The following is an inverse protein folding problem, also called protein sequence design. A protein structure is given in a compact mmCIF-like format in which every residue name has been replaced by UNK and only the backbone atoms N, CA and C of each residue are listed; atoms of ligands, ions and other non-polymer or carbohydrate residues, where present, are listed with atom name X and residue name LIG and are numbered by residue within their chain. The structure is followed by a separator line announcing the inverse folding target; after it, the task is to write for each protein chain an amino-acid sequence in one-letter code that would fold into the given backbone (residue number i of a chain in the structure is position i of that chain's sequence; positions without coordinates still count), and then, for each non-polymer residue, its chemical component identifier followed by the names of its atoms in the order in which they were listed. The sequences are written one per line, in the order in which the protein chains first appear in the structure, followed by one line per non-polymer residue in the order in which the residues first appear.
data_IF_225372479367
#
_entry.id   IF_225372479367
#
_cell.length_a   1.000
_cell.length_b   1.000
_cell.length_c   1.000
_cell.angle_alpha   90.00
_cell.angle_beta   90.00
_cell.angle_gamma   90.00
#
_symmetry.space_group_name_H-M   'P 1'
#
loop_
_entity.id
_entity.type
_entity.pdbx_description
1 polymer ?
#
# COMPACT_ATOMS: atom_id res chain seq x y z
N UNK A 1 14.82 -19.67 1.03
CA UNK A 1 14.93 -18.16 1.25
C UNK A 1 13.93 -18.18 2.39
N UNK A 2 13.74 -17.63 3.69
CA UNK A 2 12.77 -17.80 4.42
C UNK A 2 11.72 -16.54 4.14
N UNK A 3 10.59 -17.05 3.81
CA UNK A 3 9.44 -15.66 4.03
C UNK A 3 8.80 -15.36 5.07
N UNK A 4 8.90 -14.13 5.60
CA UNK A 4 8.25 -13.55 7.00
C UNK A 4 7.08 -14.74 7.29
N UNK A 5 7.45 -14.86 8.63
CA UNK A 5 6.70 -16.23 9.43
C UNK A 5 5.03 -15.34 9.84
N UNK A 6 5.16 -14.03 9.52
CA UNK A 6 3.60 -13.52 9.50
C UNK A 6 3.07 -13.92 8.17
N UNK A 7 3.25 -13.87 6.93
CA UNK A 7 2.41 -14.16 5.52
C UNK A 7 2.92 -15.54 5.45
N UNK A 8 3.86 -16.36 5.96
CA UNK A 8 3.75 -18.12 5.61
C UNK A 8 2.94 -18.48 5.31
N UNK A 9 1.47 -18.14 6.64
CA UNK A 9 0.66 -18.63 7.30
C UNK A 9 -0.65 -18.30 5.64
N UNK A 10 -0.46 -17.32 4.90
CA UNK A 10 -1.47 -17.24 4.09
C UNK A 10 -1.42 -18.06 2.70
N UNK A 11 -2.21 -19.35 2.73
CA UNK A 11 -2.19 -20.05 1.51
C UNK A 11 -2.86 -19.18 0.74
N UNK A 12 -2.45 -18.86 -0.61
CA UNK A 12 -3.22 -18.07 -1.72
C UNK A 12 -1.39 -17.48 -2.21
N UNK A 13 -2.42 -17.41 -3.69
CA UNK A 13 -1.46 -16.52 -4.79
C UNK A 13 -0.76 -15.40 -4.58
N UNK A 14 0.38 -15.10 -4.72
CA UNK A 14 0.79 -13.94 -4.95
C UNK A 14 0.22 -12.35 -4.91
N UNK A 15 -0.43 -12.85 -6.40
CA UNK A 15 -1.41 -11.88 -6.94
C UNK A 15 -2.50 -11.56 -6.04
N UNK A 16 -3.50 -12.40 -5.67
CA UNK A 16 -4.63 -12.48 -4.48
C UNK A 16 -4.06 -12.05 -3.02
N UNK A 17 -2.71 -12.16 -2.63
CA UNK A 17 -2.45 -11.95 -0.99
C UNK A 17 -2.37 -10.45 -1.50
N UNK A 18 -1.33 -9.80 -2.35
CA UNK A 18 -0.98 -8.19 -2.79
C UNK A 18 -1.95 -8.30 -2.74
N UNK A 19 -2.89 -8.09 -3.85
CA UNK A 19 -4.33 -7.42 -4.00
C UNK A 19 -5.33 -7.28 -2.54
N UNK A 20 -5.47 -8.08 -1.88
CA UNK A 20 -5.92 -8.52 -0.25
C UNK A 20 -5.89 -6.89 0.52
N UNK A 21 -4.25 -7.01 0.85
CA UNK A 21 -3.43 -5.77 1.67
C UNK A 21 -3.66 -4.56 1.17
N UNK A 22 -3.67 -4.31 0.16
CA UNK A 22 -4.12 -3.22 -0.40
C UNK A 22 -5.84 -2.82 -0.51
N UNK A 23 -6.23 -3.58 -0.95
CA UNK A 23 -8.01 -3.25 -0.26
C UNK A 23 -7.81 -3.24 0.57
N UNK A 24 -7.82 -3.83 1.70
CA UNK A 24 -7.70 -3.60 3.11
C UNK A 24 -7.48 -2.17 3.65
N UNK A 25 -6.26 -1.71 3.07
CA UNK A 25 -6.30 -0.06 3.46
C UNK A 25 -6.99 0.47 2.85
N UNK A 26 -7.25 0.43 1.60
CA UNK A 26 -8.10 1.20 0.89
C UNK A 26 -9.61 1.14 1.80
N UNK A 27 -10.48 0.16 2.40
CA UNK A 27 -11.34 0.19 3.09
C UNK A 27 -11.08 0.79 3.95
N UNK A 28 -9.89 0.75 5.13
CA UNK A 28 -9.73 1.25 6.22
C UNK A 28 -9.58 3.28 5.65
N UNK A 29 -8.80 3.19 5.06
CA UNK A 29 -8.98 4.56 4.75
C UNK A 29 -10.69 5.58 4.22
N UNK A 30 -11.53 4.52 3.53
CA UNK A 30 -12.51 4.71 3.30
C UNK A 30 -13.48 5.03 4.53
N UNK A 31 -13.40 4.10 5.30
CA UNK A 31 -14.10 3.90 7.01
C UNK A 31 -13.40 5.13 8.09
N UNK A 32 -12.19 5.55 7.69
CA UNK A 32 -11.93 6.73 8.14
C UNK A 32 -12.45 8.07 7.57
N UNK A 33 -12.66 7.93 6.38
CA UNK A 33 -13.31 9.24 5.57
C UNK A 33 -14.85 9.47 6.02
N UNK A 34 -15.49 8.35 6.90
CA UNK A 34 -17.13 8.43 6.34
C UNK A 34 -16.88 8.85 8.42
N UNK A 35 -15.87 8.85 9.01
CA UNK A 35 -16.53 8.78 10.52
C UNK A 35 -15.75 10.48 10.87
N UNK A 36 -16.37 10.93 11.45
CA UNK A 36 -16.40 12.33 12.22
C UNK A 36 -14.97 12.23 11.99
N UNK A 37 -14.58 13.10 11.52
CA UNK A 37 -12.70 13.88 11.89
C UNK A 37 -12.58 14.69 12.56
N UNK A 38 -13.34 15.54 13.30
CA UNK A 38 -13.19 16.02 15.13
C UNK A 38 -13.01 15.47 15.99
N UNK A 39 -13.17 13.89 16.08
CA UNK A 39 -13.14 13.20 17.02
C UNK A 39 -11.87 12.37 17.22
N UNK A 40 -10.76 13.50 17.59
CA UNK A 40 -9.27 13.06 17.26
C UNK A 40 -9.27 11.54 18.09
N UNK A 41 -9.75 11.25 19.28
CA UNK A 41 -9.67 9.44 19.89
C UNK A 41 -9.81 8.67 18.75
N UNK A 42 -10.77 8.55 17.99
CA UNK A 42 -11.31 7.50 16.89
C UNK A 42 -10.05 7.36 15.62
N UNK A 43 -9.98 8.75 15.09
CA UNK A 43 -8.85 9.21 14.33
C UNK A 43 -7.68 8.74 14.77
N UNK A 44 -7.06 9.05 15.38
CA UNK A 44 -5.64 8.67 16.13
C UNK A 44 -5.69 6.94 15.95
N UNK A 45 -6.52 6.27 16.90
CA UNK A 45 -7.09 4.54 16.48
C UNK A 45 -6.96 4.32 15.16
N UNK A 46 -7.29 4.57 14.83
CA UNK A 46 -7.59 4.37 12.98
C UNK A 46 -6.43 4.48 12.06
N UNK A 47 -5.38 5.76 12.13
CA UNK A 47 -4.52 6.04 11.58
C UNK A 47 -3.21 4.84 11.94
N UNK A 48 -3.53 4.59 13.97
CA UNK A 48 -2.52 3.20 13.91
C UNK A 48 -2.81 2.07 13.15
N UNK A 49 -4.02 1.66 13.47
CA UNK A 49 -4.19 0.83 12.68
C UNK A 49 -3.81 0.74 11.10
N UNK A 50 -4.54 1.81 10.17
CA UNK A 50 -3.50 2.16 8.87
C UNK A 50 -2.41 1.94 8.90
N UNK A 51 -1.34 2.19 9.69
CA UNK A 51 0.42 2.49 9.93
C UNK A 51 0.52 0.95 9.75
N UNK A 52 0.09 -0.43 10.66
CA UNK A 52 0.32 -1.47 10.99
C UNK A 52 -0.17 -2.13 9.57
N UNK A 53 -1.51 -2.29 9.04
CA UNK A 53 -1.45 -2.60 7.81
C UNK A 53 -0.65 -2.21 6.89
N UNK A 54 -0.51 -1.14 6.52
CA UNK A 54 0.38 -0.52 5.46
C UNK A 54 2.23 -0.96 5.66
N UNK A 55 2.39 -1.07 7.11
CA UNK A 55 3.32 -1.79 7.40
C UNK A 55 4.16 -3.53 7.07
N UNK A 56 2.80 -3.99 7.19
CA UNK A 56 2.78 -5.62 6.66
C UNK A 56 2.53 -5.24 5.09
N UNK A 57 1.85 -4.24 4.51
CA UNK A 57 1.44 -4.38 3.08
C UNK A 57 3.15 -4.18 2.36
N UNK A 58 3.70 -3.19 3.08
CA UNK A 58 5.02 -2.23 2.45
C UNK A 58 5.97 -3.60 2.64
N UNK A 59 6.16 -4.31 3.74
CA UNK A 59 6.94 -5.62 3.93
C UNK A 59 6.94 -6.74 2.97
N UNK A 60 5.42 -6.69 2.80
CA UNK A 60 4.99 -8.43 1.66
C UNK A 60 5.77 -7.91 0.15
N UNK A 61 5.55 -5.89 -0.37
CA UNK A 61 6.16 -5.90 -1.61
C UNK A 61 7.76 -5.37 -1.85
N UNK A 62 8.10 -5.39 -0.71
CA UNK A 62 9.72 -5.48 -0.49
C UNK A 62 10.09 -7.29 -0.57
N UNK A 63 9.53 -8.01 -0.19
CA UNK A 63 9.85 -9.96 -0.54
C UNK A 63 9.46 -9.89 -1.80
N UNK A 64 8.60 -9.13 -2.65
CA UNK A 64 8.01 -9.53 -3.78
C UNK A 64 8.50 -9.28 -5.37
N UNK A 65 9.86 -8.13 -4.69
CA UNK A 65 10.98 -7.64 -5.73
C UNK A 65 12.01 -8.55 -5.64
N UNK A 66 12.45 -9.23 -4.84
CA UNK A 66 13.55 -9.91 -4.58
C UNK A 66 12.99 -11.64 -5.06
N UNK A 67 11.61 -12.14 -4.68
CA UNK A 67 11.55 -13.46 -5.49
C UNK A 67 11.17 -12.97 -6.60
N UNK A 68 10.85 -11.61 -7.39
CA UNK A 68 10.58 -11.72 -8.64
C UNK A 68 11.81 -11.49 -9.62
N UNK A 69 13.06 -10.76 -8.99
CA UNK A 69 13.84 -10.25 -9.84
C UNK A 69 14.84 -11.65 -10.22
N UNK A 70 14.99 -11.42 -11.35
CA UNK A 70 16.00 -12.17 -12.28
C UNK A 70 17.67 -12.24 -11.81
N UNK A 71 18.32 -13.07 -11.91
CA UNK A 71 19.58 -13.03 -11.71
C UNK A 71 20.36 -12.61 -11.93
N UNK A 72 20.48 -11.86 -13.50
CA UNK A 72 20.85 -11.14 -14.18
C UNK A 72 20.98 -9.83 -13.96
N UNK A 73 19.48 -9.71 -13.78
CA UNK A 73 18.96 -7.69 -13.46
C UNK A 73 18.55 -7.44 -12.20
N UNK A 74 19.04 -8.03 -11.29
CA UNK A 74 18.37 -7.45 -9.81
C UNK A 74 18.74 -6.09 -9.48
N UNK A 75 19.63 -5.79 -9.76
CA UNK A 75 20.04 -4.31 -9.36
C UNK A 75 19.53 -3.10 -9.98
N UNK A 76 18.94 -3.32 -11.04
CA UNK A 76 17.96 -2.51 -12.37
C UNK A 76 16.52 -2.93 -11.60
N UNK A 77 16.18 -3.98 -11.47
CA UNK A 77 14.10 -4.27 -11.22
C UNK A 77 14.28 -3.49 -9.75
N UNK A 78 15.52 -3.84 -8.89
CA UNK A 78 15.38 -3.38 -7.55
C UNK A 78 15.60 -1.53 -7.35
N UNK A 79 16.15 -0.84 -8.12
CA UNK A 79 16.80 0.28 -8.50
C UNK A 79 15.23 1.00 -9.04
N UNK A 80 14.70 0.49 -10.07
CA UNK A 80 12.97 0.60 -10.42
C UNK A 80 12.35 0.66 -9.14
N UNK A 81 12.06 0.09 -8.72
CA UNK A 81 10.90 -0.22 -7.31
C UNK A 81 11.08 0.85 -6.14
N UNK A 82 13.04 1.18 -5.98
CA UNK A 82 12.96 2.31 -5.52
C UNK A 82 12.93 3.73 -5.64
N UNK A 83 12.82 3.75 -6.85
CA UNK A 83 12.67 5.13 -7.98
C UNK A 83 11.08 5.32 -7.68
N UNK A 84 10.25 4.09 -7.64
CA UNK A 84 8.71 4.27 -8.18
C UNK A 84 8.10 5.05 -6.64
N UNK A 85 9.23 4.06 -5.30
CA UNK A 85 8.48 4.27 -4.16
C UNK A 85 8.50 5.82 -4.01
N UNK A 86 9.86 6.19 -3.91
CA UNK A 86 10.55 7.79 -3.89
C UNK A 86 9.85 8.65 -4.27
N UNK A 87 9.24 8.42 -5.83
CA UNK A 87 8.06 9.33 -6.49
C UNK A 87 6.89 9.15 -5.60
N UNK A 88 6.18 7.97 -5.41
CA UNK A 88 5.13 7.42 -5.02
C UNK A 88 5.09 8.26 -3.63
N UNK A 89 5.98 8.60 -2.53
CA UNK A 89 6.18 9.49 -1.30
C UNK A 89 6.51 11.00 -2.22
N UNK A 90 6.92 11.24 -2.98
CA UNK A 90 6.67 12.81 -3.37
C UNK A 90 5.89 13.14 -3.60
N UNK A 91 5.03 12.43 -4.80
CA UNK A 91 3.75 13.05 -5.18
C UNK A 91 2.36 12.72 -4.10
N UNK A 92 2.73 11.80 -3.17
CA UNK A 92 1.67 12.09 -2.21
C UNK A 92 1.31 13.09 -1.48
N UNK A 93 3.02 13.33 -0.52
CA UNK A 93 3.08 14.19 0.01
C UNK A 93 2.38 15.41 -0.58
N UNK A 94 2.74 16.08 -1.57
CA UNK A 94 2.74 17.45 -2.58
C UNK A 94 1.24 18.08 -2.59
N UNK A 95 0.80 16.31 -3.39
CA UNK A 95 -0.98 15.85 -2.98
C UNK A 95 -1.56 16.44 -2.32
N UNK A 96 -1.06 15.55 -1.43
CA UNK A 96 -1.80 15.19 0.00
C UNK A 96 -1.67 17.07 0.69
N UNK A 97 -0.51 18.19 0.64
CA UNK A 97 -0.27 19.03 1.19
C UNK A 97 -1.19 20.38 0.16
N UNK A 98 -1.68 19.75 -0.94
CA UNK A 98 -2.30 20.48 -1.38
C UNK A 98 -4.12 20.71 -1.16
N UNK A 99 -4.36 18.65 -0.91
CA UNK A 99 -5.92 18.88 -0.98
C UNK A 99 -5.84 19.14 0.38
N UNK A 100 -4.95 19.53 1.39
CA UNK A 100 -5.18 19.63 3.04
C UNK A 100 -5.98 20.97 2.77
N UNK A 101 -4.87 21.86 2.44
CA UNK A 101 -5.01 23.88 2.49
C UNK A 101 -6.33 23.21 1.33
N UNK A 102 -6.72 23.17 0.49
CA UNK A 102 -8.27 23.68 -0.23
C UNK A 102 -9.95 22.69 0.94
N UNK A 103 -9.72 21.57 0.65
CA UNK A 103 -10.67 20.84 1.09
C UNK A 103 -10.37 20.08 2.59
N UNK A 104 -9.76 19.99 3.53
CA UNK A 104 -9.20 19.70 4.74
C UNK A 104 -8.98 18.28 4.61
N UNK A 105 -8.79 17.38 5.57
CA UNK A 105 -8.27 16.14 6.13
C UNK A 105 -9.43 15.09 5.03
N UNK A 106 -10.60 15.48 5.46
CA UNK A 106 -11.48 14.37 4.57
C UNK A 106 -11.04 13.74 2.90
N UNK A 107 -10.43 15.24 2.40
CA UNK A 107 -10.61 14.57 0.95
C UNK A 107 -8.96 14.12 0.77
N UNK A 108 -8.09 14.33 1.46
CA UNK A 108 -6.86 13.64 1.73
C UNK A 108 -7.13 11.98 1.89
N UNK A 109 -8.28 11.58 2.84
CA UNK A 109 -8.42 10.16 3.18
C UNK A 109 -9.28 9.73 1.88
N UNK A 110 -10.47 10.06 0.91
CA UNK A 110 -10.51 9.86 -0.09
C UNK A 110 -10.05 9.62 -1.32
N UNK A 111 -8.69 10.13 -1.41
CA UNK A 111 -7.73 11.02 -2.36
C UNK A 111 -7.26 9.24 -2.12
N UNK A 112 -6.39 9.38 -1.18
CA UNK A 112 -5.54 8.10 -0.74
C UNK A 112 -6.16 6.83 -0.84
N UNK A 113 -7.74 6.84 -0.60
CA UNK A 113 -8.52 5.62 -0.88
C UNK A 113 -8.44 5.04 -2.13
N UNK A 114 -8.74 6.20 -2.50
CA UNK A 114 -8.71 5.84 -4.28
C UNK A 114 -7.74 5.62 -4.92
N UNK A 115 -6.28 6.25 -4.78
CA UNK A 115 -4.97 5.48 -5.07
C UNK A 115 -4.62 4.46 -4.73
N UNK A 116 -5.04 4.14 -3.43
CA UNK A 116 -4.62 2.78 -2.54
C UNK A 116 -5.67 1.23 -3.48
N UNK A 117 -6.86 1.81 -3.61
CA UNK A 117 -7.91 0.97 -4.40
C UNK A 117 -7.27 0.42 -5.95
N UNK A 118 -6.92 1.98 -6.57
CA UNK A 118 -6.42 1.95 -8.22
C UNK A 118 -5.28 0.94 -7.78
N UNK A 119 -4.43 1.12 -7.09
CA UNK A 119 -2.51 0.04 -6.84
C UNK A 119 -3.81 -1.62 -6.55
N UNK A 120 -4.76 -1.34 -5.58
CA UNK A 120 -4.96 -2.98 -5.44
C UNK A 120 -5.22 -3.83 -6.64
N UNK A 121 -5.92 -2.78 -7.46
CA UNK A 121 -6.65 -3.76 -8.86
C UNK A 121 -5.20 -3.32 -9.83
N UNK A 122 -4.78 -2.92 -9.74
CA UNK A 122 -3.60 -2.90 -10.53
C UNK A 122 -2.82 -4.40 -10.27
N UNK A 123 -3.21 -4.79 -8.80
CA UNK A 123 -1.73 -5.77 -8.16
C UNK A 123 -3.08 -6.82 -9.13
N UNK A 124 -3.64 -7.39 -9.65
CA UNK A 124 -4.54 -7.63 -9.71
C UNK A 124 -3.76 -8.79 -11.35
N UNK A 125 -3.37 -7.75 -12.33
CA UNK A 125 -2.48 -7.86 -13.17
C UNK A 125 -1.46 -8.48 -13.42
N UNK A 126 -1.19 -8.86 -11.54
CA UNK A 126 0.18 -9.77 -11.50
C UNK A 126 0.41 -11.31 -12.53
N UNK A 127 1.70 -11.69 -12.51
CA UNK A 127 1.90 -12.84 -12.66
C UNK A 127 1.24 -13.96 -12.19
N UNK A 128 0.48 -15.14 -12.29
CA UNK A 128 -0.10 -16.23 -11.71
C UNK A 128 1.20 -16.84 -10.80
N UNK A 129 2.22 -17.33 -11.84
CA UNK A 129 3.67 -17.81 -11.53
C UNK A 129 4.46 -17.21 -12.37
N UNK A 130 6.11 -17.14 -10.65
CA UNK A 130 7.14 -16.80 -11.69
C UNK A 130 7.50 -17.93 -12.36
N UNK A 131 7.88 -17.83 -13.86
CA UNK A 131 8.66 -18.19 -14.72
C UNK A 131 9.93 -18.30 -14.68
#
# INVERSE_FOLDING_TARGET
AQAPKLTALLKGDARTITAGWAAALAVLAILLALLPLAQVGWLVVGLLAFGVLFAVNSSWHSYLIVHYARADGVSMDVGFYYMANVMGRLVGTLLSGWLYMEYGLSACLWVAAALVAASSMMALALPKQAA
#
